data_IF_636172704596
#
_entry.id   IF_636172704596
#
_cell.length_a   1.000
_cell.length_b   1.000
_cell.length_c   1.000
_cell.angle_alpha   90.00
_cell.angle_beta   90.00
_cell.angle_gamma   90.00
#
_symmetry.space_group_name_H-M   'P 1'
#
loop_
_entity.id
_entity.type
_entity.pdbx_description
1 polymer ?
#
# COMPACT_ATOMS: atom_id res chain seq x y z
N UNK A 1 -14.40 16.43 -1.48
CA UNK A 1 -14.97 14.97 -0.99
C UNK A 1 -14.61 13.64 -1.73
N UNK A 2 -13.59 12.81 -1.66
CA UNK A 2 -13.21 11.60 -2.27
C UNK A 2 -14.49 10.85 -2.47
N UNK A 3 -14.93 10.59 -3.90
CA UNK A 3 -15.63 9.93 -4.71
C UNK A 3 -15.83 8.51 -4.01
N UNK A 4 -16.48 8.27 -2.46
CA UNK A 4 -16.27 6.96 -2.38
C UNK A 4 -16.66 5.63 -3.45
N UNK A 5 -17.66 6.31 -4.09
CA UNK A 5 -18.16 4.95 -5.43
C UNK A 5 -17.12 4.71 -6.02
N UNK A 6 -16.19 5.65 -6.50
CA UNK A 6 -14.98 5.39 -7.53
C UNK A 6 -14.19 4.49 -6.64
N UNK A 7 -13.58 5.13 -5.26
CA UNK A 7 -12.79 4.19 -4.47
C UNK A 7 -13.24 2.79 -4.21
N UNK A 8 -14.57 2.59 -3.89
CA UNK A 8 -15.01 1.42 -3.96
C UNK A 8 -14.57 0.16 -5.44
N UNK A 9 -15.07 1.02 -6.51
CA UNK A 9 -15.09 0.25 -7.94
C UNK A 9 -13.44 0.22 -7.93
N UNK A 10 -12.40 0.64 -7.13
CA UNK A 10 -11.28 1.03 -8.01
C UNK A 10 -10.69 -0.43 -6.67
N UNK A 11 -10.83 -0.28 -5.62
CA UNK A 11 -10.83 -1.81 -4.69
C UNK A 11 -11.00 -3.16 -5.08
N UNK A 12 -12.36 -2.71 -5.66
CA UNK A 12 -12.49 -4.26 -6.30
C UNK A 12 -11.64 -4.38 -7.07
N UNK A 13 -11.49 -3.46 -8.30
CA UNK A 13 -10.60 -4.14 -9.15
C UNK A 13 -9.25 -4.53 -8.88
N UNK A 14 -8.78 -3.77 -7.68
CA UNK A 14 -7.33 -4.57 -7.22
C UNK A 14 -7.71 -5.50 -6.48
N UNK A 15 -8.62 -5.87 -5.65
CA UNK A 15 -8.88 -7.27 -5.12
C UNK A 15 -9.13 -8.25 -6.32
N UNK A 16 -9.61 -8.06 -6.93
CA UNK A 16 -10.03 -9.05 -8.14
C UNK A 16 -8.70 -9.26 -8.84
N UNK A 17 -7.90 -8.55 -9.38
CA UNK A 17 -6.30 -8.64 -9.88
C UNK A 17 -5.63 -9.58 -9.09
N UNK A 18 -5.74 -9.26 -7.47
CA UNK A 18 -4.43 -9.76 -6.26
C UNK A 18 -4.83 -11.54 -6.82
N UNK A 19 -6.54 -11.91 -6.19
CA UNK A 19 -7.14 -13.24 -6.48
C UNK A 19 -6.75 -13.78 -7.28
N UNK A 20 -6.81 -13.55 -8.52
CA UNK A 20 -6.64 -14.21 -10.03
C UNK A 20 -5.01 -14.14 -10.03
N UNK A 21 -4.18 -13.09 -9.64
CA UNK A 21 -2.72 -13.72 -9.97
C UNK A 21 -2.34 -14.62 -8.50
N UNK A 22 -3.14 -14.91 -7.44
CA UNK A 22 -2.62 -16.20 -7.01
C UNK A 22 -3.54 -17.21 -7.27
N UNK A 23 -4.45 -17.67 -8.03
CA UNK A 23 -5.36 -18.35 -8.81
C UNK A 23 -5.97 -18.78 -7.87
N UNK A 24 -7.03 -17.89 -6.90
CA UNK A 24 -7.57 -18.15 -5.92
C UNK A 24 -9.38 -18.22 -6.96
N UNK A 25 -10.11 -18.77 -6.73
CA UNK A 25 -11.67 -18.48 -7.06
C UNK A 25 -12.36 -17.49 -5.88
N UNK A 26 -13.46 -17.19 -6.42
CA UNK A 26 -14.17 -16.22 -5.28
C UNK A 26 -15.30 -17.33 -4.81
N UNK A 27 -15.43 -18.38 -4.99
CA UNK A 27 -15.66 -19.70 -3.89
C UNK A 27 -14.42 -19.69 -2.64
N UNK A 28 -13.68 -19.97 -2.75
CA UNK A 28 -12.52 -20.30 -2.14
C UNK A 28 -11.98 -19.22 -1.36
N UNK A 29 -12.12 -18.40 -1.54
CA UNK A 29 -11.98 -16.69 -1.08
C UNK A 29 -12.99 -16.48 -0.31
N UNK A 30 -13.91 -16.44 -0.61
CA UNK A 30 -15.57 -16.50 0.46
C UNK A 30 -15.07 -17.74 1.44
N UNK A 31 -14.57 -19.10 1.59
CA UNK A 31 -14.77 -19.57 2.35
C UNK A 31 -13.44 -19.48 3.39
N UNK A 32 -12.42 -18.56 2.70
CA UNK A 32 -11.45 -18.64 4.00
C UNK A 32 -12.03 -17.07 4.71
N UNK A 33 -12.85 -16.21 4.25
CA UNK A 33 -12.99 -14.99 4.82
C UNK A 33 -14.65 -15.36 5.13
N UNK A 34 -15.05 -16.12 5.09
CA UNK A 34 -16.38 -16.80 5.56
C UNK A 34 -17.59 -16.05 5.46
N UNK A 35 -17.69 -15.77 4.30
CA UNK A 35 -18.14 -15.06 3.26
C UNK A 35 -18.83 -15.80 2.02
N UNK A 36 -20.14 -15.64 1.89
CA UNK A 36 -20.67 -16.57 0.51
C UNK A 36 -20.08 -15.33 -0.65
N UNK A 37 -20.07 -16.65 -1.57
CA UNK A 37 -19.35 -16.33 -3.11
C UNK A 37 -19.88 -14.87 -3.74
N UNK A 38 -21.28 -14.88 -3.34
CA UNK A 38 -21.99 -12.92 -3.86
C UNK A 38 -21.57 -12.04 -3.04
N UNK A 39 -21.20 -12.08 -1.91
CA UNK A 39 -20.12 -10.96 -1.31
C UNK A 39 -19.36 -10.65 -1.82
N UNK A 40 -18.58 -11.77 -2.46
CA UNK A 40 -16.95 -11.79 -2.58
C UNK A 40 -17.25 -10.82 -4.34
N UNK A 41 -18.06 -11.38 -4.80
CA UNK A 41 -18.47 -10.58 -6.56
C UNK A 41 -19.15 -9.20 -6.31
N UNK A 42 -19.49 -8.81 -5.15
CA UNK A 42 -20.37 -7.41 -5.05
C UNK A 42 -19.21 -6.82 -4.66
N UNK A 43 -18.33 -7.10 -3.95
CA UNK A 43 -16.84 -6.46 -3.50
C UNK A 43 -15.94 -5.79 -4.46
N UNK A 44 -15.84 -6.76 -5.78
CA UNK A 44 -15.11 -7.26 -6.39
C UNK A 44 -15.52 -6.24 -7.25
N UNK A 45 -17.16 -5.86 -7.67
CA UNK A 45 -17.31 -4.90 -8.13
C UNK A 45 -17.83 -3.95 -8.01
N UNK A 46 -17.39 -3.36 -6.89
CA UNK A 46 -17.48 -1.95 -6.12
C UNK A 46 -19.17 -2.02 -5.58
N UNK A 47 -20.17 -2.79 -5.40
CA UNK A 47 -21.64 -2.44 -4.83
C UNK A 47 -21.52 -3.24 -3.43
N UNK A 48 -20.70 -3.31 -3.05
CA UNK A 48 -20.52 -3.45 -1.30
C UNK A 48 -18.94 -3.39 -0.61
N UNK A 49 -18.90 -2.46 0.93
CA UNK A 49 -18.02 -1.91 1.43
C UNK A 49 -17.28 -3.08 1.70
N UNK A 50 -15.94 -2.58 1.85
CA UNK A 50 -15.14 -3.45 2.75
C UNK A 50 -14.81 -2.69 3.73
N UNK A 51 -15.20 -3.58 5.28
CA UNK A 51 -14.44 -2.91 6.33
C UNK A 51 -12.86 -2.84 6.83
N UNK A 52 -12.23 -2.62 7.57
CA UNK A 52 -11.08 -2.38 7.72
C UNK A 52 -10.41 -3.91 8.11
N UNK A 53 -11.03 -4.69 8.95
CA UNK A 53 -10.91 -5.91 9.41
C UNK A 53 -11.07 -6.68 8.22
N UNK A 54 -11.63 -6.94 7.49
CA UNK A 54 -12.03 -7.74 5.90
C UNK A 54 -11.23 -7.20 4.77
N UNK A 55 -10.68 -5.91 4.71
CA UNK A 55 -9.33 -5.58 3.92
C UNK A 55 -8.41 -6.53 4.78
N UNK A 56 -7.77 -6.16 6.12
CA UNK A 56 -7.18 -6.65 6.41
C UNK A 56 -6.56 -8.37 5.82
N UNK A 57 -7.84 -9.04 6.60
CA UNK A 57 -7.95 -10.45 5.78
C UNK A 57 -7.94 -10.61 4.27
N UNK A 58 -8.69 -10.13 3.40
CA UNK A 58 -8.34 -10.01 2.00
C UNK A 58 -6.50 -9.66 2.05
N UNK A 59 -5.80 -9.08 2.26
CA UNK A 59 -4.07 -8.24 2.27
C UNK A 59 -2.98 -9.67 2.73
N UNK A 60 -4.12 -10.37 4.01
CA UNK A 60 -3.07 -11.73 4.47
C UNK A 60 -3.23 -12.84 3.39
N UNK A 61 -4.35 -13.02 2.74
CA UNK A 61 -4.82 -14.16 1.74
C UNK A 61 -3.67 -13.83 0.48
N UNK A 62 -4.08 -12.69 -0.14
CA UNK A 62 -3.10 -12.33 -1.04
C UNK A 62 -1.73 -12.12 -0.81
N UNK A 63 -1.05 -12.23 0.21
CA UNK A 63 -0.07 -11.48 0.50
C UNK A 63 0.58 -10.33 0.22
N UNK A 64 -0.43 -9.59 0.58
CA UNK A 64 -0.03 -7.78 -0.29
C UNK A 64 -0.03 -7.04 1.18
N UNK A 65 0.42 -6.10 0.93
CA UNK A 65 0.28 -5.03 2.10
C UNK A 65 -1.37 -4.18 2.32
N UNK A 66 -1.92 -3.96 2.89
CA UNK A 66 -2.92 -3.32 3.20
C UNK A 66 -3.20 -2.29 2.55
N UNK A 67 -1.89 -1.24 2.46
CA UNK A 67 -1.47 -0.15 1.67
C UNK A 67 -1.52 -0.62 -0.05
N UNK A 68 -1.17 -1.19 -0.74
CA UNK A 68 -1.91 -2.19 -1.64
C UNK A 68 -2.75 -1.28 -2.08
N UNK A 69 -3.66 -1.80 -1.60
CA UNK A 69 -5.53 -1.45 -1.80
C UNK A 69 -5.67 -0.23 -1.49
N UNK A 70 -5.35 0.10 -0.58
CA UNK A 70 -5.70 2.05 0.25
C UNK A 70 -5.16 2.74 -1.14
N UNK A 71 -4.06 2.58 -1.99
CA UNK A 71 -3.37 3.17 -2.79
C UNK A 71 -2.25 3.80 -2.06
N UNK A 72 -1.72 4.00 -0.79
CA UNK A 72 -0.74 4.14 -0.23
C UNK A 72 0.60 3.85 -0.68
N UNK A 73 0.42 2.92 -1.74
CA UNK A 73 1.84 1.95 -2.19
C UNK A 73 2.35 3.08 -3.85
N UNK A 74 1.43 3.73 -3.49
CA UNK A 74 1.74 5.12 -4.74
C UNK A 74 2.73 6.28 -3.73
N UNK A 75 2.98 6.37 -2.91
CA UNK A 75 3.47 7.54 -2.16
C UNK A 75 4.77 7.58 -2.70
N UNK A 76 5.65 6.45 -2.78
CA UNK A 76 6.59 6.21 -3.52
C UNK A 76 7.10 6.58 -4.72
N UNK A 77 5.86 5.90 -5.28
CA UNK A 77 5.83 6.61 -6.79
C UNK A 77 5.80 8.06 -6.99
N UNK A 78 5.21 9.01 -6.45
CA UNK A 78 5.22 9.89 -6.31
C UNK A 78 6.31 10.76 -5.64
N UNK A 79 7.23 10.30 -5.34
CA UNK A 79 8.09 11.15 -4.63
C UNK A 79 8.89 11.50 -5.84
N UNK A 80 10.20 12.94 -5.72
CA UNK A 80 10.99 13.05 -7.22
C UNK A 80 11.77 11.84 -7.45
N UNK A 81 12.19 11.51 -8.54
CA UNK A 81 12.68 10.57 -9.61
C UNK A 81 14.54 9.95 -8.54
N UNK A 82 14.89 11.09 -8.35
CA UNK A 82 15.88 10.48 -7.60
C UNK A 82 16.23 10.48 -5.83
N UNK A 83 14.65 10.41 -5.59
CA UNK A 83 14.42 10.30 -4.13
C UNK A 83 13.77 8.55 -4.47
N UNK A 84 12.66 8.80 -4.78
CA UNK A 84 12.26 6.84 -5.51
C UNK A 84 13.41 6.20 -5.59
N UNK A 85 14.49 6.66 -6.49
CA UNK A 85 15.57 5.19 -6.76
C UNK A 85 16.12 5.12 -5.36
N UNK A 86 16.53 6.57 -4.76
CA UNK A 86 17.29 6.04 -3.43
C UNK A 86 16.31 5.23 -2.64
N UNK A 87 14.91 5.48 -1.92
CA UNK A 87 13.81 4.68 -1.47
C UNK A 87 14.22 3.32 -2.01
N UNK A 88 14.22 3.24 -3.13
CA UNK A 88 14.37 1.48 -3.53
C UNK A 88 15.68 1.19 -3.22
N UNK A 89 16.35 1.88 -3.39
CA UNK A 89 17.65 1.00 -2.61
C UNK A 89 17.98 1.20 -1.59
N UNK A 90 17.68 1.67 -0.92
CA UNK A 90 17.74 1.52 0.81
C UNK A 90 16.43 0.26 1.00
N UNK A 91 15.42 0.25 0.55
CA UNK A 91 14.65 -1.43 1.17
C UNK A 91 15.71 -2.50 0.59
N UNK A 92 16.75 -2.71 0.01
CA UNK A 92 17.28 -3.52 -0.74
C UNK A 92 18.90 -3.11 0.75
N UNK A 93 19.10 -2.73 1.61
CA UNK A 93 19.69 -2.65 2.20
C UNK A 93 19.53 -3.34 3.61
N UNK A 94 20.66 -3.89 4.45
CA UNK A 94 20.47 -4.42 5.58
C UNK A 94 19.87 -3.79 6.90
N UNK A 95 19.34 -4.04 8.15
CA UNK A 95 18.77 -3.54 8.67
C UNK A 95 20.14 -2.11 9.81
N UNK A 96 20.97 -2.84 9.73
CA UNK A 96 22.09 -1.95 10.15
C UNK A 96 22.80 -1.02 9.50
N UNK A 97 22.72 -1.22 7.88
CA UNK A 97 23.04 -0.38 7.16
C UNK A 97 21.73 0.74 6.92
N UNK A 98 20.92 0.11 6.93
CA UNK A 98 19.45 1.22 7.12
C UNK A 98 19.54 2.59 8.09
N UNK A 99 19.86 1.49 9.28
CA UNK A 99 19.94 2.16 10.34
C UNK A 99 21.32 3.62 10.32
N UNK A 100 22.01 3.26 9.57
CA UNK A 100 23.42 4.48 9.22
C UNK A 100 22.77 5.33 8.28
N UNK A 101 21.81 4.95 7.19
CA UNK A 101 21.77 5.80 5.77
C UNK A 101 20.60 6.80 6.79
N UNK A 102 19.65 6.27 7.76
CA UNK A 102 18.42 7.21 8.20
C UNK A 102 19.24 8.35 9.62
N UNK A 103 20.65 8.06 10.12
CA UNK A 103 21.56 8.76 10.67
C UNK A 103 22.21 9.58 10.11
N UNK A 104 22.57 9.22 8.53
CA UNK A 104 23.27 10.51 7.82
C UNK A 104 22.29 11.21 6.86
N UNK A 105 21.02 10.65 6.96
CA UNK A 105 19.72 11.31 6.01
C UNK A 105 19.81 12.74 7.32
N UNK A 106 19.53 12.14 8.67
CA UNK A 106 19.16 13.33 10.13
C UNK A 106 20.69 14.69 10.02
N UNK A 107 21.45 13.73 9.79
CA UNK A 107 22.62 14.66 9.76
C UNK A 107 22.65 15.80 8.40
N UNK A 108 22.35 15.46 7.54
CA UNK A 108 21.90 16.17 6.36
C UNK A 108 20.68 17.23 6.57
N UNK A 109 19.76 16.56 7.12
CA UNK A 109 18.62 17.62 7.36
C UNK A 109 18.99 18.57 8.28
N UNK A 110 19.82 18.45 9.91
CA UNK A 110 20.51 19.42 10.27
C UNK A 110 20.77 20.50 9.97
N UNK A 111 21.56 20.32 8.99
CA UNK A 111 23.03 21.02 8.02
C UNK A 111 22.22 21.86 7.61
N UNK A 112 21.16 21.46 6.73
CA UNK A 112 20.09 22.40 6.04
C UNK A 112 19.18 23.34 6.44
N UNK A 113 18.58 23.22 7.78
CA UNK A 113 18.23 23.63 8.59
C UNK A 113 19.06 24.88 9.57
N UNK A 114 20.12 24.59 9.67
CA UNK A 114 20.92 25.30 10.35
C UNK A 114 21.49 26.03 9.21
N UNK A 115 21.85 26.26 7.86
CA UNK A 115 22.19 26.73 6.87
C UNK A 115 20.50 27.75 6.83
N UNK A 116 19.51 27.52 6.49
CA UNK A 116 18.64 27.91 6.53
C UNK A 116 18.38 29.43 7.27
N UNK A 117 19.15 28.94 8.83
CA UNK A 117 18.76 29.68 10.24
C UNK A 117 19.62 30.96 9.79
N UNK A 118 20.55 30.36 9.20
CA UNK A 118 22.21 31.45 9.02
C UNK A 118 21.76 32.61 7.58
N UNK A 119 21.04 31.91 6.47
CA UNK A 119 21.12 32.50 5.39
C UNK A 119 19.64 34.00 5.82
N UNK A 120 18.42 33.56 6.32
CA UNK A 120 17.48 34.93 7.02
C UNK A 120 18.56 35.72 7.91
#
# INVERSE_FOLDING_TARGET
MPNSDLDRVRLGELLRQAREYVELSQEEVGKKLDLPRTAISMIESGQRRVDALELKRFAEIYQRPVSYFTGDHDVVASLPQDVEHLARRASSLSETDRAELARFAEFLSSRSQAKVRNAG
#
